data_IF_121453690700
#
_entry.id   IF_121453690700
#
_cell.length_a   1.000
_cell.length_b   1.000
_cell.length_c   1.000
_cell.angle_alpha   90.00
_cell.angle_beta   90.00
_cell.angle_gamma   90.00
#
_symmetry.space_group_name_H-M   'P 1'
#
loop_
_entity.id
_entity.type
_entity.pdbx_description
1 polymer ?
#
# COMPACT_ATOMS: atom_id res chain seq x y z
N UNK A 1 38.92 37.33 10.93
CA UNK A 1 37.68 36.68 11.94
C UNK A 1 36.13 36.61 11.52
N UNK A 2 35.88 37.38 10.58
CA UNK A 2 34.35 37.69 10.24
C UNK A 2 33.84 36.67 9.04
N UNK A 3 35.15 35.77 8.09
CA UNK A 3 34.63 35.15 7.07
C UNK A 3 34.32 33.36 8.08
N UNK A 4 35.17 33.25 8.79
CA UNK A 4 34.67 32.37 9.77
C UNK A 4 33.76 31.93 10.56
N UNK A 5 33.03 33.55 11.20
CA UNK A 5 31.28 33.30 11.37
C UNK A 5 30.94 33.31 10.74
N UNK A 6 30.53 33.46 9.08
CA UNK A 6 29.73 33.20 8.36
C UNK A 6 29.59 32.00 7.72
N UNK A 7 30.71 31.05 7.94
CA UNK A 7 30.34 29.59 7.15
C UNK A 7 30.01 28.67 8.49
N UNK A 8 30.25 29.09 10.03
CA UNK A 8 29.74 28.16 11.14
C UNK A 8 27.97 28.62 11.13
N UNK A 9 27.63 30.09 10.77
CA UNK A 9 26.27 30.03 10.84
C UNK A 9 25.49 29.31 9.61
N UNK A 10 25.84 29.01 8.31
CA UNK A 10 25.32 28.33 7.36
C UNK A 10 25.28 26.62 7.75
N UNK A 11 26.97 26.33 8.22
CA UNK A 11 26.57 24.71 8.91
C UNK A 11 25.77 24.17 9.87
N UNK A 12 25.91 25.63 10.90
CA UNK A 12 24.33 25.31 11.87
C UNK A 12 22.93 25.20 11.37
N UNK A 13 23.06 26.12 10.78
CA UNK A 13 21.70 26.52 9.76
C UNK A 13 21.20 25.29 9.29
N UNK A 14 22.03 24.61 8.39
CA UNK A 14 22.35 23.65 7.54
C UNK A 14 21.40 21.76 8.49
N UNK A 15 22.54 21.96 9.90
CA UNK A 15 22.24 21.09 10.79
C UNK A 15 21.01 21.03 11.23
N UNK A 16 20.16 22.14 11.84
CA UNK A 16 19.03 22.34 11.84
C UNK A 16 18.00 21.86 11.33
N UNK A 17 18.20 22.66 9.74
CA UNK A 17 17.32 22.18 9.03
C UNK A 17 17.17 20.50 8.67
N UNK A 18 18.10 20.00 8.77
CA UNK A 18 18.78 18.11 8.87
C UNK A 18 17.60 17.91 9.64
N UNK A 19 18.18 18.22 11.20
CA UNK A 19 17.36 18.26 12.63
C UNK A 19 15.46 18.16 12.30
N UNK A 20 15.51 19.18 11.64
CA UNK A 20 13.69 19.35 11.68
C UNK A 20 13.23 18.23 10.62
N UNK A 21 14.07 17.94 9.42
CA UNK A 21 13.68 16.90 8.44
C UNK A 21 13.48 15.55 9.54
N UNK A 22 14.53 15.39 10.40
CA UNK A 22 14.22 14.10 10.68
C UNK A 22 12.71 14.19 12.05
N UNK A 23 12.78 14.56 12.00
CA UNK A 23 10.98 14.58 13.02
C UNK A 23 9.89 14.61 12.11
N UNK A 24 9.41 13.14 11.48
CA UNK A 24 8.72 12.54 10.63
C UNK A 24 7.65 11.93 11.85
N UNK A 25 6.76 12.49 12.51
CA UNK A 25 5.75 11.81 12.92
C UNK A 25 4.80 11.07 11.93
N UNK A 26 4.81 9.81 11.91
CA UNK A 26 4.38 8.82 10.75
C UNK A 26 2.62 8.50 11.66
N UNK A 27 1.62 9.11 11.21
CA UNK A 27 0.59 8.12 11.69
C UNK A 27 -0.11 7.01 11.08
N UNK A 28 0.45 6.62 9.92
CA UNK A 28 0.56 5.81 8.41
C UNK A 28 1.80 4.79 8.51
N UNK A 29 1.54 3.61 8.59
CA UNK A 29 2.34 2.13 8.77
C UNK A 29 2.44 0.98 7.84
N UNK A 30 2.89 0.99 6.46
CA UNK A 30 2.90 -0.12 5.64
C UNK A 30 3.88 -1.06 5.64
N UNK A 31 3.34 -2.46 6.46
CA UNK A 31 3.93 -3.65 6.77
C UNK A 31 4.15 -5.12 5.95
N UNK A 32 4.69 -5.32 6.12
CA UNK A 32 4.69 -7.20 5.77
C UNK A 32 4.09 -8.03 7.18
N UNK A 33 2.84 -8.82 6.74
CA UNK A 33 2.73 -9.63 7.86
C UNK A 33 3.11 -11.35 6.86
N UNK A 34 4.01 -12.11 7.86
CA UNK A 34 4.10 -13.68 7.07
C UNK A 34 3.13 -14.19 6.95
N UNK A 35 3.18 -15.73 6.22
CA UNK A 35 2.27 -16.33 6.22
C UNK A 35 2.06 -17.26 7.66
N UNK A 36 0.76 -17.96 7.95
CA UNK A 36 0.83 -18.35 9.22
C UNK A 36 1.47 -17.00 10.53
N UNK A 37 1.24 -15.93 10.22
CA UNK A 37 1.78 -15.07 11.58
C UNK A 37 0.72 -14.12 11.81
N UNK A 38 0.93 -13.68 12.52
CA UNK A 38 0.08 -12.53 13.85
C UNK A 38 0.85 -11.13 14.20
N UNK A 39 1.06 -9.91 13.59
CA UNK A 39 1.34 -8.62 14.47
C UNK A 39 0.48 -7.87 14.83
N UNK A 40 1.11 -7.32 15.85
CA UNK A 40 0.23 -6.17 16.86
C UNK A 40 1.00 -4.93 17.45
N UNK A 41 -0.01 -3.95 17.55
CA UNK A 41 0.82 -2.64 17.09
C UNK A 41 -0.06 -2.40 18.65
N UNK A 42 0.44 -1.58 19.35
CA UNK A 42 0.24 -1.26 20.85
C UNK A 42 0.89 0.85 20.77
N UNK A 43 -1.13 1.29 21.26
CA UNK A 43 -0.57 2.45 21.56
C UNK A 43 -1.36 2.66 22.30
N UNK A 44 -0.83 4.04 23.34
CA UNK A 44 -1.21 4.64 24.39
C UNK A 44 -1.60 5.57 24.50
N UNK A 45 -3.87 5.45 24.91
CA UNK A 45 -4.34 6.20 24.73
C UNK A 45 -5.16 7.13 26.20
N UNK A 46 -5.25 7.90 26.24
CA UNK A 46 -5.87 8.76 28.21
C UNK A 46 -7.30 8.88 27.45
N UNK A 47 -8.00 8.61 28.33
CA UNK A 47 -9.50 8.54 28.99
C UNK A 47 -10.18 9.49 27.64
N UNK A 48 -11.29 9.04 27.28
CA UNK A 48 -12.20 10.22 26.77
C UNK A 48 -11.98 10.44 25.05
N UNK A 49 -10.63 10.02 24.82
CA UNK A 49 -10.22 10.37 23.61
C UNK A 49 -10.72 9.20 22.32
N UNK A 50 -11.23 10.25 21.12
CA UNK A 50 -11.75 9.45 19.78
C UNK A 50 -10.38 8.55 19.29
N UNK A 51 -10.24 7.43 18.62
CA UNK A 51 -9.96 6.62 17.98
C UNK A 51 -9.99 6.15 16.62
N UNK A 52 -9.26 6.54 15.70
CA UNK A 52 -9.90 5.99 14.28
C UNK A 52 -8.67 4.95 13.48
N UNK A 53 -9.17 3.66 13.44
CA UNK A 53 -8.05 2.27 12.67
C UNK A 53 -8.64 2.61 11.15
N UNK A 54 -8.02 2.65 10.50
CA UNK A 54 -8.24 2.35 9.04
C UNK A 54 -6.91 1.13 8.46
N UNK A 55 -7.62 0.09 7.58
CA UNK A 55 -6.43 -0.63 6.84
C UNK A 55 -6.96 -1.01 5.87
N UNK A 56 -5.67 -1.41 5.28
CA UNK A 56 -5.90 -1.69 3.41
C UNK A 56 -5.06 -3.12 3.12
N UNK A 57 -5.69 -4.35 2.78
CA UNK A 57 -4.74 -5.24 1.98
C UNK A 57 -3.98 -4.64 0.99
N UNK A 58 -2.46 -4.31 0.43
CA UNK A 58 -2.35 -3.58 -0.35
C UNK A 58 -2.07 -4.68 -1.55
N UNK A 59 -1.28 -5.85 -0.99
CA UNK A 59 -0.95 -7.48 -1.56
C UNK A 59 -1.32 -8.58 -1.27
N UNK A 60 -1.24 -9.81 -2.05
CA UNK A 60 -0.96 -10.70 -0.69
C UNK A 60 -2.44 -11.71 -1.03
N UNK A 61 -2.43 -12.98 -1.66
CA UNK A 61 -3.49 -14.11 -1.73
C UNK A 61 -4.76 -13.62 -2.27
N UNK A 62 -5.80 -13.77 -1.38
CA UNK A 62 -7.17 -12.97 -1.36
C UNK A 62 -7.42 -11.47 -1.37
N UNK A 63 -6.05 -11.05 -0.83
CA UNK A 63 -6.09 -9.28 -0.34
C UNK A 63 -6.79 -8.99 0.66
N UNK A 64 -7.50 -10.30 2.30
CA UNK A 64 -7.81 -10.36 2.88
C UNK A 64 -6.67 -10.57 4.34
N UNK A 65 -7.32 -10.11 5.59
CA UNK A 65 -6.67 -10.26 6.70
C UNK A 65 -7.73 -10.12 7.74
N UNK A 66 -7.24 -11.15 9.15
CA UNK A 66 -8.14 -10.75 10.44
C UNK A 66 -7.63 -9.49 10.87
N UNK A 67 -8.76 -8.83 11.50
CA UNK A 67 -8.19 -7.42 12.34
C UNK A 67 -9.35 -7.39 13.35
N UNK A 68 -8.08 -7.45 14.71
CA UNK A 68 -9.34 -7.55 15.78
C UNK A 68 -8.19 -6.63 16.79
N UNK A 69 -9.26 -5.56 17.59
CA UNK A 69 -8.83 -3.99 18.41
C UNK A 69 -9.17 -4.72 19.55
N UNK A 70 -8.31 -4.20 21.04
CA UNK A 70 -8.95 -4.96 22.27
C UNK A 70 -8.26 -3.47 23.25
N UNK A 71 -8.88 -3.37 24.19
CA UNK A 71 -8.78 -2.39 25.41
C UNK A 71 -7.87 -2.95 26.22
N UNK A 72 -7.27 -2.03 27.19
CA UNK A 72 -5.96 -1.99 28.50
C UNK A 72 -6.84 -3.67 29.36
N UNK A 73 -7.84 -4.17 29.20
CA UNK A 73 -8.59 -4.87 29.99
C UNK A 73 -8.68 -6.33 29.36
N UNK A 74 -8.15 -6.53 27.72
CA UNK A 74 -7.98 -7.36 26.80
C UNK A 74 -9.61 -7.77 26.59
N UNK A 75 -10.70 -6.85 26.66
CA UNK A 75 -11.96 -6.90 25.99
C UNK A 75 -11.55 -6.84 24.49
N UNK A 76 -12.52 -7.09 23.86
CA UNK A 76 -12.17 -7.10 22.24
C UNK A 76 -13.43 -6.44 21.87
N UNK A 77 -12.64 -4.73 21.34
CA UNK A 77 -13.60 -4.05 20.73
C UNK A 77 -14.16 -4.57 19.55
N UNK A 78 -13.21 -4.46 18.50
CA UNK A 78 -13.81 -5.00 17.62
C UNK A 78 -12.83 -6.19 16.90
N UNK A 79 -13.72 -6.71 15.93
CA UNK A 79 -12.98 -8.38 15.06
C UNK A 79 -13.64 -8.95 14.37
N UNK A 80 -13.11 -8.40 12.86
CA UNK A 80 -13.32 -8.64 11.84
C UNK A 80 -12.32 -9.79 11.17
N UNK A 81 -12.67 -10.66 10.36
CA UNK A 81 -12.57 -11.69 9.84
C UNK A 81 -12.34 -11.04 8.09
N UNK A 82 -11.12 -12.08 7.35
CA UNK A 82 -10.99 -11.90 6.18
C UNK A 82 -11.55 -10.25 5.27
N UNK A 83 -11.42 -9.41 5.85
CA UNK A 83 -11.69 -7.84 5.19
C UNK A 83 -10.42 -7.69 4.69
N UNK A 84 -10.84 -6.94 3.20
CA UNK A 84 -9.67 -6.22 2.55
C UNK A 84 -9.47 -4.76 2.99
N UNK A 85 -10.36 -4.54 3.44
CA UNK A 85 -10.38 -2.83 4.07
C UNK A 85 -11.48 -2.66 5.05
N UNK A 86 -11.47 -2.11 5.77
CA UNK A 86 -12.00 -1.76 6.55
C UNK A 86 -11.81 -0.42 7.69
N UNK A 87 -12.58 0.07 8.19
CA UNK A 87 -12.59 1.38 8.95
C UNK A 87 -13.40 1.75 10.64
N UNK A 88 -12.34 1.61 11.65
CA UNK A 88 -13.45 1.42 13.04
C UNK A 88 -12.71 2.69 13.79
N UNK A 89 -13.96 3.20 14.60
CA UNK A 89 -13.86 4.10 15.17
C UNK A 89 -14.01 4.26 16.66
N UNK A 90 -13.59 4.58 17.75
CA UNK A 90 -14.20 4.24 18.95
C UNK A 90 -13.60 5.49 20.08
N UNK A 91 -14.56 5.43 21.13
CA UNK A 91 -13.79 6.63 21.79
C UNK A 91 -13.69 5.61 22.98
N UNK A 92 -12.33 5.97 23.97
CA UNK A 92 -12.00 5.40 24.95
C UNK A 92 -12.45 5.61 26.24
N UNK A 93 -13.28 3.97 26.56
CA UNK A 93 -13.09 4.07 27.94
C UNK A 93 -12.84 4.71 29.24
N UNK A 94 -11.25 3.77 28.80
CA UNK A 94 -10.23 4.37 30.39
C UNK A 94 -9.22 4.34 29.36
N UNK A 95 -8.22 5.09 30.12
CA UNK A 95 -6.97 5.38 29.77
C UNK A 95 -6.02 3.85 30.09
N UNK A 96 -5.50 3.65 28.77
CA UNK A 96 -4.53 2.37 28.88
C UNK A 96 -3.66 2.11 27.47
N UNK A 97 -2.90 1.11 27.07
CA UNK A 97 -2.50 0.53 26.57
C UNK A 97 -3.72 -0.22 24.79
N UNK A 98 -4.16 0.31 24.18
CA UNK A 98 -5.01 -0.23 23.27
C UNK A 98 -4.39 -0.65 22.16
N UNK A 99 -4.46 -2.43 21.74
CA UNK A 99 -3.94 -3.07 20.65
C UNK A 99 -4.37 -3.47 19.49
N UNK A 100 -3.99 -3.01 18.71
CA UNK A 100 -4.46 -3.44 17.72
C UNK A 100 -3.58 -4.60 16.57
N UNK A 101 -4.52 -5.71 16.18
CA UNK A 101 -3.81 -6.88 15.78
C UNK A 101 -4.32 -7.55 14.30
N UNK A 102 -3.38 -7.86 13.22
CA UNK A 102 -3.80 -8.44 12.16
C UNK A 102 -3.34 -10.18 11.85
N UNK A 103 -4.15 -11.13 11.53
CA UNK A 103 -3.79 -12.41 11.83
C UNK A 103 -3.93 -12.76 10.34
N UNK A 104 -2.71 -13.14 9.46
CA UNK A 104 -2.80 -14.19 8.26
C UNK A 104 -2.56 -15.60 8.67
N UNK A 105 -2.57 -16.38 10.01
CA UNK A 105 -2.75 -17.71 10.13
C UNK A 105 -3.68 -18.71 9.68
N UNK A 106 -4.38 -18.11 8.54
CA UNK A 106 -5.52 -18.67 7.52
C UNK A 106 -4.57 -19.23 6.36
N UNK A 107 -3.55 -18.17 6.07
CA UNK A 107 -2.55 -18.24 4.97
C UNK A 107 -1.33 -19.24 5.15
N UNK A 108 -0.99 -20.20 4.53
CA UNK A 108 -0.47 -21.09 4.81
C UNK A 108 0.92 -21.05 3.64
N UNK A 109 0.90 -20.10 2.92
CA UNK A 109 1.82 -19.55 1.62
C UNK A 109 2.27 -18.53 1.00
N UNK A 110 1.30 -17.90 1.55
CA UNK A 110 1.50 -15.91 1.21
C UNK A 110 1.72 -15.23 2.35
N UNK A 111 2.19 -14.33 2.28
CA UNK A 111 2.84 -13.04 2.88
C UNK A 111 2.00 -12.33 2.12
N UNK A 112 1.17 -11.47 3.27
CA UNK A 112 0.51 -10.05 3.01
C UNK A 112 1.22 -8.51 3.54
N UNK A 113 1.04 -7.46 2.48
CA UNK A 113 0.96 -6.27 2.62
C UNK A 113 0.20 -5.52 3.43
N UNK A 114 0.08 -5.03 4.59
CA UNK A 114 -1.25 -4.47 5.18
C UNK A 114 -0.66 -3.07 5.20
N UNK A 115 -1.63 -1.79 5.03
CA UNK A 115 -1.05 -0.28 5.33
C UNK A 115 -2.30 -0.53 6.44
N UNK A 116 -1.76 0.33 7.40
CA UNK A 116 -2.85 0.87 8.36
C UNK A 116 -2.49 1.88 9.05
N UNK A 117 -3.61 2.71 9.40
CA UNK A 117 -3.29 4.59 10.18
C UNK A 117 -4.14 4.21 11.31
N UNK A 118 -3.33 4.41 12.20
CA UNK A 118 -3.81 4.47 13.63
C UNK A 118 -3.83 5.92 14.22
N UNK A 119 -5.23 6.54 13.87
CA UNK A 119 -5.36 8.02 14.12
C UNK A 119 -5.83 8.34 15.59
N UNK A 120 -5.04 9.29 16.65
CA UNK A 120 -5.96 9.43 17.79
C UNK A 120 -5.68 10.82 18.10
N UNK A 121 -6.59 11.17 19.29
CA UNK A 121 -6.73 13.00 19.66
C UNK A 121 -7.08 13.36 18.58
N UNK A 122 -7.98 14.15 18.93
CA UNK A 122 -8.17 16.13 18.78
C UNK A 122 -6.73 16.38 17.96
N UNK A 123 -7.43 16.21 16.89
CA UNK A 123 -6.34 17.35 16.31
C UNK A 123 -5.75 18.66 16.81
N UNK A 124 -4.54 18.76 17.46
CA UNK A 124 -4.68 20.37 18.16
C UNK A 124 -5.33 21.77 17.06
N UNK A 125 -5.57 22.42 18.47
CA UNK A 125 -6.79 23.31 17.45
C UNK A 125 -5.57 24.48 16.84
N UNK A 126 -5.62 24.68 15.56
CA UNK A 126 -4.08 25.34 14.86
C UNK A 126 -3.89 26.74 15.49
N UNK A 127 -5.07 27.10 16.31
CA UNK A 127 -5.05 28.50 16.78
C UNK A 127 -5.40 28.27 18.66
N UNK A 128 -4.28 28.64 19.50
CA UNK A 128 -4.50 28.12 20.91
C UNK A 128 -5.61 28.52 21.72
N UNK A 129 -6.17 29.99 20.91
CA UNK A 129 -7.58 30.70 21.17
C UNK A 129 -8.63 30.70 20.81
N UNK A 130 -8.10 29.07 19.89
CA UNK A 130 -10.08 28.51 19.80
C UNK A 130 -10.36 27.84 21.48
N UNK A 131 -10.15 27.28 22.06
CA UNK A 131 -9.79 26.76 23.53
C UNK A 131 -10.81 27.98 24.41
N UNK A 132 -10.76 29.31 24.26
CA UNK A 132 -11.42 30.48 25.18
C UNK A 132 -12.17 30.96 24.21
N UNK A 133 -13.64 30.92 24.86
CA UNK A 133 -14.86 30.94 24.11
C UNK A 133 -15.02 32.66 23.77
N UNK A 134 -14.27 32.63 22.65
CA UNK A 134 -14.21 34.33 21.80
C UNK A 134 -14.56 34.46 20.14
N UNK A 135 -15.25 35.12 19.98
CA UNK A 135 -15.51 34.89 18.34
C UNK A 135 -14.28 34.68 17.76
N UNK A 136 -14.22 34.42 16.68
CA UNK A 136 -13.22 34.04 16.04
C UNK A 136 -13.31 35.43 14.99
N UNK A 137 -12.03 35.83 14.87
CA UNK A 137 -12.29 36.76 13.52
C UNK A 137 -12.40 36.27 12.19
N UNK A 138 -12.63 36.81 11.47
CA UNK A 138 -13.39 36.64 9.84
C UNK A 138 -11.68 35.65 9.34
N UNK A 139 -10.65 36.28 9.58
CA UNK A 139 -9.26 35.02 9.22
C UNK A 139 -9.08 33.76 10.21
N UNK A 140 -8.85 33.52 11.62
CA UNK A 140 -9.13 32.54 11.65
C UNK A 140 -10.26 31.73 11.42
N UNK A 141 -11.25 32.03 11.17
CA UNK A 141 -12.54 31.08 10.64
C UNK A 141 -12.32 30.64 8.85
N UNK A 142 -11.46 31.63 8.76
CA UNK A 142 -11.05 31.22 6.95
C UNK A 142 -10.07 30.01 7.20
N UNK A 143 -9.28 29.89 7.94
CA UNK A 143 -7.68 29.97 8.07
C UNK A 143 -8.71 28.23 8.72
N UNK A 144 -9.05 28.13 9.82
CA UNK A 144 -10.07 26.64 10.08
C UNK A 144 -10.97 25.74 8.77
N UNK A 145 -11.73 26.72 7.76
CA UNK A 145 -12.10 26.29 6.93
C UNK A 145 -10.93 25.49 5.89
N UNK A 146 -10.17 26.31 5.42
CA UNK A 146 -8.90 25.82 4.41
C UNK A 146 -8.60 24.70 5.02
N UNK A 147 -7.91 24.28 6.32
CA UNK A 147 -7.82 23.33 7.40
C UNK A 147 -8.54 22.19 7.09
N UNK A 148 -9.67 22.44 7.30
CA UNK A 148 -10.89 20.84 7.51
C UNK A 148 -10.59 20.90 5.48
N UNK A 149 -10.49 21.59 4.70
CA UNK A 149 -10.10 20.65 3.17
C UNK A 149 -9.14 20.68 3.07
N UNK A 150 -7.79 21.02 3.67
CA UNK A 150 -6.58 20.31 3.55
C UNK A 150 -6.70 18.75 3.57
N UNK A 151 -7.28 19.07 5.37
CA UNK A 151 -7.48 17.34 5.58
C UNK A 151 -8.22 16.61 4.72
N UNK A 152 -9.25 16.56 4.00
CA UNK A 152 -10.11 16.12 3.40
C UNK A 152 -9.06 16.01 2.18
N UNK A 153 -8.86 16.67 1.32
CA UNK A 153 -7.56 16.13 0.64
C UNK A 153 -6.27 15.34 0.38
N UNK A 154 -5.65 15.68 1.82
CA UNK A 154 -4.87 14.53 2.48
C UNK A 154 -5.33 13.23 2.08
N UNK A 155 -6.39 13.23 2.84
CA UNK A 155 -7.12 11.91 3.14
C UNK A 155 -7.51 10.95 1.68
N UNK A 156 -7.83 11.92 0.83
CA UNK A 156 -8.40 11.45 -0.44
C UNK A 156 -6.61 11.10 -1.36
N UNK A 157 -6.02 11.98 -1.16
CA UNK A 157 -4.62 11.63 -1.80
C UNK A 157 -4.23 10.18 -1.34
N UNK A 158 -4.14 10.44 -0.18
CA UNK A 158 -3.33 8.54 0.88
C UNK A 158 -4.40 7.41 -0.15
N UNK A 159 -5.84 7.78 -0.10
CA UNK A 159 -6.66 6.55 -1.15
C UNK A 159 -6.70 6.62 -2.39
N UNK A 160 -5.94 7.65 -2.97
CA UNK A 160 -5.57 7.41 -4.13
C UNK A 160 -4.24 6.59 -4.37
N UNK A 161 -3.42 6.66 -3.51
CA UNK A 161 -1.51 6.21 -3.88
C UNK A 161 -2.03 4.53 -3.52
N UNK A 162 -2.78 4.39 -2.55
CA UNK A 162 -3.30 2.80 -1.82
C UNK A 162 -3.77 2.23 -3.01
N UNK A 163 -4.62 2.56 -3.57
CA UNK A 163 -5.38 2.41 -5.13
C UNK A 163 -4.48 2.20 -6.08
N UNK A 164 -3.61 3.03 -6.35
CA UNK A 164 -2.40 3.07 -7.48
C UNK A 164 -1.48 2.00 -7.40
N UNK A 165 -0.67 1.74 -5.78
CA UNK A 165 0.07 0.96 -5.20
C UNK A 165 -0.53 -0.76 -5.90
N UNK A 166 -1.75 -0.80 -5.60
CA UNK A 166 -2.83 -2.06 -5.95
C UNK A 166 -2.81 -2.53 -7.42
N UNK A 167 -3.21 -1.21 -7.68
CA UNK A 167 -3.73 -1.51 -9.38
C UNK A 167 -2.15 -1.81 -10.09
N UNK A 168 -0.81 -1.03 -9.93
CA UNK A 168 0.01 -1.41 -10.21
C UNK A 168 0.30 -2.72 -10.23
N UNK A 169 0.05 -3.16 -8.79
CA UNK A 169 0.79 -4.42 -9.01
C UNK A 169 -0.44 -5.51 -9.58
N UNK A 170 -1.48 -5.89 -9.81
CA UNK A 170 -2.35 -6.31 -10.80
C UNK A 170 -1.62 -6.11 -12.07
N UNK A 171 -1.69 -4.95 -12.56
CA UNK A 171 -1.02 -4.74 -14.18
C UNK A 171 -0.10 -5.68 -14.18
N UNK A 172 1.07 -5.61 -13.22
CA UNK A 172 2.53 -6.33 -13.33
C UNK A 172 1.99 -7.26 -13.84
N UNK A 173 1.50 -8.07 -12.68
CA UNK A 173 1.03 -9.79 -13.05
C UNK A 173 0.32 -10.20 -13.97
N UNK A 174 -0.79 -9.08 -14.55
CA UNK A 174 -1.55 -9.19 -15.81
C UNK A 174 -0.44 -9.45 -16.70
N UNK A 175 0.34 -8.18 -17.21
CA UNK A 175 1.02 -7.99 -18.01
C UNK A 175 2.26 -9.21 -18.34
N UNK A 176 3.00 -10.13 -17.16
CA UNK A 176 3.58 -10.68 -17.19
C UNK A 176 2.86 -12.33 -17.91
N UNK A 177 1.66 -12.78 -17.42
CA UNK A 177 0.71 -13.23 -18.18
C UNK A 177 0.34 -13.90 -19.41
N UNK A 178 -0.31 -12.20 -19.80
CA UNK A 178 -0.18 -12.08 -21.04
C UNK A 178 0.98 -12.54 -22.25
N UNK A 179 2.29 -11.88 -21.28
CA UNK A 179 3.42 -11.79 -22.36
C UNK A 179 3.57 -13.21 -22.43
N UNK A 180 3.65 -14.20 -21.35
CA UNK A 180 3.94 -15.63 -21.60
C UNK A 180 3.20 -16.33 -22.84
N UNK A 181 1.85 -15.93 -22.27
CA UNK A 181 0.78 -16.66 -23.61
C UNK A 181 1.13 -16.23 -24.59
N UNK A 182 1.33 -14.72 -25.02
CA UNK A 182 1.54 -14.12 -26.52
C UNK A 182 2.56 -14.93 -26.97
N UNK A 183 3.80 -15.26 -26.28
CA UNK A 183 5.20 -16.28 -26.64
C UNK A 183 4.78 -17.43 -26.98
N UNK A 184 3.85 -18.11 -26.54
CA UNK A 184 3.36 -19.27 -27.03
C UNK A 184 3.05 -19.29 -27.92
N UNK A 185 1.84 -18.61 -28.18
CA UNK A 185 1.16 -18.52 -29.59
C UNK A 185 2.13 -18.13 -30.63
N UNK A 186 3.00 -17.30 -30.55
CA UNK A 186 3.97 -16.70 -31.20
C UNK A 186 4.91 -18.12 -31.72
N UNK A 187 5.78 -19.03 -30.85
CA UNK A 187 6.04 -20.10 -31.43
C UNK A 187 5.03 -21.05 -31.72
N UNK A 188 4.19 -20.59 -31.76
CA UNK A 188 2.99 -22.00 -32.47
C UNK A 188 2.89 -21.67 -33.76
N UNK A 189 2.53 -20.35 -33.98
CA UNK A 189 2.60 -19.89 -35.65
C UNK A 189 3.25 -20.05 -36.27
N UNK A 190 5.14 -19.94 -35.68
CA UNK A 190 6.33 -20.01 -36.10
C UNK A 190 6.53 -21.77 -36.79
N UNK A 191 5.73 -23.18 -35.40
CA UNK A 191 5.94 -24.40 -35.68
C UNK A 191 5.03 -24.67 -37.00
N UNK A 192 3.61 -24.11 -37.21
CA UNK A 192 2.34 -24.36 -38.00
C UNK A 192 3.41 -24.02 -39.55
N UNK A 193 3.61 -22.56 -39.21
CA UNK A 193 4.57 -21.91 -40.50
C UNK A 193 5.43 -23.02 -41.67
N UNK A 194 6.70 -23.65 -40.27
CA UNK A 194 7.26 -24.15 -41.01
C UNK A 194 6.99 -25.73 -41.61
N UNK A 195 6.16 -26.31 -40.64
CA UNK A 195 5.26 -27.30 -40.69
C UNK A 195 4.58 -27.02 -42.26
N UNK A 196 3.73 -26.02 -42.40
CA UNK A 196 3.41 -26.02 -43.97
C UNK A 196 4.10 -25.92 -45.34
N UNK A 197 5.52 -25.43 -44.79
CA UNK A 197 6.19 -25.40 -45.83
C UNK A 197 7.21 -26.45 -46.28
N UNK A 198 7.16 -27.28 -45.37
CA UNK A 198 7.62 -28.65 -45.36
C UNK A 198 6.94 -29.58 -45.58
N UNK A 199 5.44 -29.72 -45.54
CA UNK A 199 4.65 -30.27 -46.29
C UNK A 199 4.20 -30.23 -47.69
N UNK A 200 4.20 -28.73 -48.28
CA UNK A 200 4.33 -28.43 -49.58
C UNK A 200 5.23 -28.75 -49.98
N UNK A 201 6.71 -28.57 -49.76
CA UNK A 201 7.46 -29.23 -50.43
C UNK A 201 7.75 -30.73 -50.51
N UNK A 202 7.00 -31.49 -49.07
CA UNK A 202 7.19 -32.67 -49.49
C UNK A 202 5.82 -33.02 -50.63
N UNK A 203 4.72 -32.57 -50.92
CA UNK A 203 3.94 -32.69 -52.35
C UNK A 203 4.82 -32.72 -53.61
N UNK A 204 5.47 -31.68 -53.86
CA UNK A 204 5.76 -30.98 -54.43
C UNK A 204 7.62 -31.90 -55.43
N UNK A 205 7.96 -32.43 -53.84
CA UNK A 205 9.02 -33.10 -54.42
C UNK A 205 8.85 -35.02 -54.92
N UNK A 206 7.42 -35.13 -55.33
CA UNK A 206 7.54 -36.28 -55.82
C UNK A 206 7.77 -36.13 -57.36
N UNK A 207 8.40 -36.15 -58.25
CA UNK A 207 8.83 -36.62 -59.17
C UNK A 207 9.81 -36.20 -59.68
N UNK A 208 10.46 -37.06 -59.38
CA UNK A 208 12.21 -37.33 -60.75
C UNK A 208 12.09 -38.75 -60.78
N UNK A 209 11.28 -39.10 -61.49
CA UNK A 209 11.51 -40.33 -62.16
C UNK A 209 12.86 -40.33 -62.86
N UNK A 210 14.04 -40.22 -61.96
CA UNK A 210 15.52 -40.68 -61.73
C UNK A 210 15.39 -42.08 -63.01
N UNK A 211 15.65 -41.61 -64.62
CA UNK A 211 16.26 -42.85 -65.68
C UNK A 211 17.25 -43.74 -64.70
N UNK A 212 16.94 -45.21 -65.28
CA UNK A 212 17.81 -46.15 -65.96
C UNK A 212 18.28 -47.10 -65.62
N UNK A 213 17.82 -48.48 -66.24
CA UNK A 213 19.04 -49.54 -66.18
C UNK A 213 18.49 -50.54 -67.63
N UNK A 214 19.52 -50.46 -68.38
CA UNK A 214 19.62 -51.57 -69.72
C UNK A 214 19.12 -52.81 -69.90
N UNK A 215 18.66 -53.41 -70.31
CA UNK A 215 19.01 -54.70 -70.93
C UNK A 215 17.93 -55.07 -72.17
N UNK A 216 18.69 -55.39 -72.90
CA UNK A 216 18.50 -56.54 -74.26
C UNK A 216 18.11 -56.04 -75.32
#
# INVERSE_FOLDING_TARGET
IFLNIKRKSNQLLLLCFLLHVALVFGTELTFELPDNDKQCFYEELYKDVKFDIDFQVISGGNYDVDCFVTDPQNNVLYNERKKQYDSFSHTTAMEGVYKVCFSNEFSTFTHKIVYMDFRHGEEQPLLEKMSRSTALTQLESSCVAIHEVLKVVADSQTWYRLREAQDRTKAEHLFERVTYWSIGETVLLFVIGVGQVMLLRSFFSERKVGRCVYSA
#
